data_IF_134211044929
#
_entry.id   IF_134211044929
#
_cell.length_a   1.000
_cell.length_b   1.000
_cell.length_c   1.000
_cell.angle_alpha   90.00
_cell.angle_beta   90.00
_cell.angle_gamma   90.00
#
_symmetry.space_group_name_H-M   'P 1'
#
loop_
_entity.id
_entity.type
_entity.pdbx_description
1 polymer ?
#
# COMPACT_ATOMS: atom_id res chain seq x y z
N UNK A 1 -21.01 -10.94 38.17
CA UNK A 1 -22.53 -10.03 38.35
C UNK A 1 -21.45 -8.66 38.01
N UNK A 2 -21.43 -7.58 37.60
CA UNK A 2 -21.95 -6.28 37.92
C UNK A 2 -21.29 -5.62 36.78
N UNK A 3 -22.50 -4.95 35.88
CA UNK A 3 -22.57 -4.47 34.45
C UNK A 3 -21.54 -3.16 34.97
N UNK A 4 -21.05 -2.81 33.61
CA UNK A 4 -20.48 -0.96 33.19
C UNK A 4 -21.29 -0.68 32.23
N UNK A 5 -22.06 0.32 32.41
CA UNK A 5 -22.81 0.94 31.90
C UNK A 5 -22.15 1.88 30.81
N UNK A 6 -21.95 1.52 29.15
CA UNK A 6 -21.59 2.43 28.31
C UNK A 6 -22.83 3.62 28.32
N UNK A 7 -21.87 4.03 28.70
CA UNK A 7 -22.97 5.93 28.18
C UNK A 7 -22.18 5.94 26.52
N UNK A 8 -23.50 6.03 25.95
CA UNK A 8 -23.65 6.20 24.90
C UNK A 8 -23.82 7.98 24.32
N UNK A 9 -22.50 8.24 24.01
CA UNK A 9 -22.15 9.92 23.96
C UNK A 9 -23.23 10.11 21.66
N UNK A 10 -24.37 10.30 21.99
CA UNK A 10 -25.04 10.46 20.98
C UNK A 10 -24.67 12.44 20.90
N UNK A 11 -23.68 12.46 19.90
CA UNK A 11 -23.63 13.53 19.12
C UNK A 11 -24.74 13.92 17.97
N UNK A 12 -25.65 14.83 18.54
CA UNK A 12 -26.65 15.44 17.98
C UNK A 12 -26.21 15.99 16.96
N UNK A 13 -25.70 15.58 15.98
CA UNK A 13 -24.87 16.12 14.64
C UNK A 13 -26.10 16.89 14.02
N UNK A 14 -26.63 18.53 14.73
CA UNK A 14 -27.78 19.07 14.11
C UNK A 14 -27.11 19.49 12.54
N UNK A 15 -27.85 18.52 11.52
CA UNK A 15 -27.55 18.87 10.02
C UNK A 15 -28.57 20.03 10.02
N UNK A 16 -28.08 20.83 9.55
CA UNK A 16 -28.66 22.41 9.81
C UNK A 16 -28.94 22.26 8.13
N UNK A 17 -30.01 22.75 7.57
CA UNK A 17 -30.71 22.38 6.20
C UNK A 17 -29.71 23.05 5.18
N UNK A 18 -29.01 22.19 4.53
CA UNK A 18 -28.32 22.50 3.03
C UNK A 18 -28.81 23.42 2.54
N UNK A 19 -30.49 23.36 2.37
CA UNK A 19 -30.69 24.77 1.62
C UNK A 19 -30.75 25.99 1.46
N UNK A 20 -30.06 26.81 2.88
CA UNK A 20 -30.65 27.96 2.93
C UNK A 20 -28.94 28.53 2.27
N UNK A 21 -28.39 27.94 2.03
CA UNK A 21 -26.58 28.71 1.63
C UNK A 21 -26.76 29.12 -0.03
N UNK A 22 -27.81 28.57 -0.94
CA UNK A 22 -27.57 28.21 -2.15
C UNK A 22 -28.68 29.64 -2.70
N UNK A 23 -28.71 31.38 -2.07
CA UNK A 23 -29.26 32.18 -2.96
C UNK A 23 -28.32 32.59 -3.74
N UNK A 24 -28.38 32.62 -4.90
CA UNK A 24 -27.95 33.67 -6.26
C UNK A 24 -27.98 34.92 -6.00
N UNK A 25 -26.51 35.10 -4.89
CA UNK A 25 -26.30 36.83 -4.35
C UNK A 25 -25.65 37.67 -5.57
N UNK A 26 -26.88 38.06 -6.32
CA UNK A 26 -26.14 39.21 -7.72
C UNK A 26 -26.25 40.89 -6.97
N UNK A 27 -25.84 40.54 -6.16
CA UNK A 27 -25.53 42.01 -5.71
C UNK A 27 -23.97 42.56 -6.16
N UNK A 28 -23.52 43.60 -6.35
CA UNK A 28 -22.05 43.98 -7.06
C UNK A 28 -21.20 43.75 -5.53
N UNK A 29 -21.50 43.42 -4.35
CA UNK A 29 -20.09 42.69 -3.75
C UNK A 29 -19.98 41.40 -3.74
N UNK A 30 -21.05 40.59 -4.30
CA UNK A 30 -21.17 39.14 -4.33
C UNK A 30 -20.06 39.05 -5.92
N UNK A 31 -21.21 39.77 -6.66
CA UNK A 31 -20.24 39.97 -7.87
C UNK A 31 -18.39 39.76 -8.48
N UNK A 32 -18.16 40.84 -7.41
CA UNK A 32 -16.49 41.28 -7.39
C UNK A 32 -15.93 40.34 -6.23
N UNK A 33 -16.88 39.31 -5.29
CA UNK A 33 -16.04 38.68 -5.02
C UNK A 33 -16.00 37.40 -6.06
N UNK A 34 -16.71 36.89 -6.55
CA UNK A 34 -17.07 35.76 -7.62
C UNK A 34 -15.94 36.13 -8.65
N UNK A 35 -16.32 37.03 -8.50
CA UNK A 35 -14.83 37.35 -9.83
C UNK A 35 -13.02 37.31 -10.02
N UNK A 36 -13.01 37.01 -8.16
CA UNK A 36 -11.76 36.84 -7.58
C UNK A 36 -11.84 35.80 -6.96
N UNK A 37 -12.73 34.94 -6.53
CA UNK A 37 -12.59 33.52 -5.94
C UNK A 37 -12.82 32.43 -7.18
N UNK A 38 -13.60 32.46 -8.08
CA UNK A 38 -14.22 31.81 -9.41
C UNK A 38 -12.26 31.48 -9.78
N UNK A 39 -11.64 31.75 -10.32
CA UNK A 39 -10.54 31.83 -10.90
C UNK A 39 -9.31 30.75 -9.90
N UNK A 40 -9.16 31.27 -8.57
CA UNK A 40 -8.33 30.75 -7.66
C UNK A 40 -8.81 29.26 -7.28
N UNK A 41 -10.55 29.25 -7.62
CA UNK A 41 -11.16 27.64 -6.93
C UNK A 41 -11.00 26.92 -8.28
N UNK A 42 -11.00 27.35 -9.26
CA UNK A 42 -10.91 26.59 -10.50
C UNK A 42 -9.41 25.98 -10.63
N UNK A 43 -8.27 27.24 -10.57
CA UNK A 43 -6.88 26.38 -10.63
C UNK A 43 -6.63 25.33 -9.22
N UNK A 44 -6.84 25.62 -8.20
CA UNK A 44 -7.29 24.74 -7.14
C UNK A 44 -7.75 23.28 -7.33
N UNK A 45 -9.32 23.59 -8.23
CA UNK A 45 -9.67 22.22 -8.51
C UNK A 45 -9.10 21.48 -9.62
N UNK A 46 -8.37 22.09 -11.05
CA UNK A 46 -7.28 21.71 -11.55
C UNK A 46 -6.05 21.00 -11.02
N UNK A 47 -5.82 21.23 -10.18
CA UNK A 47 -4.49 20.76 -9.24
C UNK A 47 -4.57 19.80 -8.72
N UNK A 48 -5.91 19.64 -8.01
CA UNK A 48 -6.06 18.38 -7.05
C UNK A 48 -6.53 17.74 -8.26
N UNK A 49 -7.42 17.79 -8.81
CA UNK A 49 -8.09 17.10 -10.31
C UNK A 49 -6.90 16.33 -10.70
N UNK A 50 -5.59 16.35 -11.30
CA UNK A 50 -4.29 16.05 -11.83
C UNK A 50 -3.43 15.22 -10.49
N UNK A 51 -3.67 15.98 -9.54
CA UNK A 51 -2.74 15.17 -8.38
C UNK A 51 -3.65 13.79 -7.75
N UNK A 52 -4.96 13.79 -8.43
CA UNK A 52 -5.53 13.03 -7.89
C UNK A 52 -5.67 11.88 -9.27
N UNK A 53 -5.23 12.21 -10.31
CA UNK A 53 -5.00 11.45 -11.82
C UNK A 53 -3.66 10.58 -11.81
N UNK A 54 -2.29 11.64 -10.95
CA UNK A 54 -1.26 10.94 -10.52
C UNK A 54 -1.16 10.50 -9.57
N UNK A 55 -2.25 10.38 -8.51
CA UNK A 55 -2.06 9.28 -7.44
C UNK A 55 -3.09 7.66 -7.88
N UNK A 56 -3.76 7.43 -8.57
CA UNK A 56 -4.48 7.01 -9.34
C UNK A 56 -3.84 6.04 -10.35
N UNK A 57 -2.88 6.77 -11.30
CA UNK A 57 -1.55 6.01 -11.90
C UNK A 57 -0.61 5.48 -11.14
N UNK A 58 0.33 6.06 -10.06
CA UNK A 58 0.87 5.82 -9.46
C UNK A 58 0.41 4.26 -8.79
N UNK A 59 -0.61 4.41 -7.88
CA UNK A 59 -1.73 3.09 -7.31
C UNK A 59 -1.61 2.05 -8.04
N UNK A 60 -2.19 2.12 -9.58
CA UNK A 60 -2.15 1.35 -10.53
C UNK A 60 -0.89 0.52 -10.70
N UNK A 61 0.11 0.84 -10.74
CA UNK A 61 1.32 0.65 -11.12
C UNK A 61 1.88 -0.37 -10.15
N UNK A 62 1.62 0.26 -8.72
CA UNK A 62 2.30 -0.20 -7.41
C UNK A 62 1.23 -1.30 -7.13
N UNK A 63 0.03 -1.28 -7.84
CA UNK A 63 -1.16 -2.98 -7.49
C UNK A 63 -0.22 -3.98 -8.32
N UNK A 64 -0.23 -3.38 -9.32
CA UNK A 64 0.24 -4.66 -10.27
C UNK A 64 2.18 -5.10 -10.44
N UNK A 65 2.66 -4.13 -9.62
CA UNK A 65 3.98 -4.60 -9.15
C UNK A 65 3.85 -5.38 -7.86
N UNK A 66 2.78 -5.52 -6.66
CA UNK A 66 2.66 -5.82 -5.85
C UNK A 66 1.49 -7.36 -6.49
N UNK A 67 0.84 -7.70 -7.19
CA UNK A 67 0.79 -8.75 -7.78
C UNK A 67 1.64 -9.64 -8.14
N UNK A 68 2.73 -8.93 -9.02
CA UNK A 68 3.83 -10.00 -9.35
C UNK A 68 4.81 -9.95 -8.35
N UNK A 69 5.12 -9.20 -7.13
CA UNK A 69 5.65 -10.05 -6.44
C UNK A 69 5.05 -10.90 -5.60
N UNK A 70 3.94 -11.00 -5.46
CA UNK A 70 2.81 -11.99 -4.84
C UNK A 70 2.99 -13.22 -5.22
N UNK A 71 2.89 -13.24 -6.50
CA UNK A 71 3.10 -14.57 -7.61
C UNK A 71 4.77 -14.95 -7.44
N UNK A 72 5.86 -14.02 -7.50
CA UNK A 72 6.70 -14.66 -7.04
C UNK A 72 7.48 -14.86 -5.81
N UNK A 73 7.18 -14.78 -4.65
CA UNK A 73 6.43 -14.96 -3.25
C UNK A 73 6.16 -16.73 -3.31
N UNK A 74 4.74 -16.64 -4.00
CA UNK A 74 4.60 -17.94 -4.01
C UNK A 74 4.94 -19.47 -4.58
N UNK A 75 5.93 -18.52 -5.63
CA UNK A 75 6.35 -19.42 -6.45
C UNK A 75 7.93 -20.25 -5.74
N UNK A 76 8.53 -18.71 -5.00
CA UNK A 76 9.52 -19.03 -3.92
C UNK A 76 9.13 -20.21 -2.86
N UNK A 77 7.95 -20.09 -2.50
CA UNK A 77 7.52 -21.20 -1.27
C UNK A 77 7.47 -22.43 -1.92
N UNK A 78 6.88 -22.30 -2.76
CA UNK A 78 6.87 -24.07 -3.52
C UNK A 78 8.33 -24.27 -4.08
N UNK A 79 9.01 -23.35 -4.65
CA UNK A 79 10.18 -24.05 -5.21
C UNK A 79 10.92 -24.72 -3.65
N UNK A 80 10.93 -24.04 -2.29
CA UNK A 80 11.35 -24.26 -1.08
C UNK A 80 10.73 -25.71 -0.69
N UNK A 81 9.70 -26.17 -0.97
CA UNK A 81 9.16 -26.90 -0.96
C UNK A 81 9.23 -28.16 -1.41
N UNK A 82 9.45 -28.20 -2.74
CA UNK A 82 9.95 -29.44 -4.13
C UNK A 82 11.27 -29.63 -3.37
N UNK A 83 12.47 -28.62 -3.13
CA UNK A 83 13.77 -29.28 -2.59
C UNK A 83 13.80 -29.85 -1.70
N UNK A 84 12.82 -29.84 -0.63
CA UNK A 84 13.14 -30.41 1.04
C UNK A 84 12.65 -31.89 0.34
N UNK A 85 11.67 -31.77 -0.34
CA UNK A 85 10.95 -33.17 -1.16
C UNK A 85 11.94 -34.03 -1.60
N UNK A 86 13.13 -33.51 -2.85
CA UNK A 86 13.69 -34.11 -3.64
C UNK A 86 15.23 -33.84 -2.51
N UNK A 87 15.38 -33.93 -1.37
CA UNK A 87 15.97 -34.22 -0.25
C UNK A 87 15.28 -34.89 0.75
N UNK A 88 14.65 -35.31 0.64
CA UNK A 88 13.77 -36.63 1.53
C UNK A 88 13.24 -36.11 2.71
N UNK A 89 13.58 -34.83 2.75
CA UNK A 89 12.91 -33.94 4.14
C UNK A 89 11.59 -34.12 4.41
N UNK A 90 10.90 -35.16 4.99
CA UNK A 90 9.53 -35.21 5.35
C UNK A 90 9.38 -34.07 6.61
N UNK A 91 8.56 -33.35 6.02
CA UNK A 91 8.07 -31.90 6.75
C UNK A 91 6.24 -31.97 7.15
N UNK A 92 6.45 -31.61 7.92
CA UNK A 92 4.52 -31.39 7.78
C UNK A 92 4.54 -29.89 7.54
N UNK A 93 3.87 -29.86 6.28
CA UNK A 93 3.65 -28.57 6.08
C UNK A 93 2.78 -27.53 6.73
N UNK A 94 2.12 -28.16 7.52
CA UNK A 94 1.40 -27.57 8.75
C UNK A 94 2.17 -26.53 10.19
N UNK A 95 3.24 -27.27 9.99
CA UNK A 95 4.05 -27.57 11.18
C UNK A 95 4.72 -25.74 11.36
N UNK A 96 4.41 -24.72 12.49
CA UNK A 96 4.64 -23.50 12.81
C UNK A 96 5.95 -22.91 12.10
N UNK A 97 6.96 -23.91 12.48
CA UNK A 97 8.46 -23.57 12.07
C UNK A 97 9.20 -24.01 10.80
N UNK A 98 7.86 -24.50 10.20
CA UNK A 98 8.04 -24.72 8.74
C UNK A 98 7.45 -23.97 7.97
N UNK A 99 6.30 -23.37 8.52
CA UNK A 99 5.98 -22.11 8.02
C UNK A 99 6.70 -20.95 8.00
N UNK A 100 7.16 -20.56 9.27
CA UNK A 100 7.96 -19.63 9.29
C UNK A 100 9.28 -19.81 8.29
N UNK A 101 10.10 -20.91 8.22
CA UNK A 101 11.06 -20.94 7.44
C UNK A 101 10.94 -21.19 5.90
N UNK A 102 9.78 -21.62 5.65
CA UNK A 102 9.42 -21.47 4.08
C UNK A 102 9.47 -19.77 3.77
N UNK A 103 8.79 -19.33 4.86
CA UNK A 103 8.29 -17.40 4.97
C UNK A 103 9.60 -16.93 4.82
N UNK A 104 10.71 -17.25 5.75
CA UNK A 104 11.65 -16.70 5.64
C UNK A 104 12.74 -16.85 4.50
N UNK A 105 12.33 -17.76 3.72
CA UNK A 105 13.05 -18.36 2.81
C UNK A 105 12.77 -17.48 1.04
N UNK A 106 11.51 -17.42 1.33
CA UNK A 106 11.00 -16.32 0.68
C UNK A 106 11.07 -14.76 0.53
N UNK A 107 11.65 -14.51 1.83
CA UNK A 107 11.95 -12.85 1.79
C UNK A 107 13.44 -13.32 1.18
N UNK A 108 14.22 -13.78 1.83
CA UNK A 108 15.93 -14.17 1.70
C UNK A 108 15.40 -13.95 -0.33
N UNK A 109 14.69 -14.97 -0.55
CA UNK A 109 14.75 -15.00 -2.27
C UNK A 109 14.34 -13.14 -2.94
N UNK A 110 13.56 -12.99 -2.29
CA UNK A 110 13.06 -11.34 -2.74
C UNK A 110 14.45 -10.95 -2.52
N UNK A 111 14.92 -10.35 -1.78
CA UNK A 111 16.09 -9.45 -1.31
C UNK A 111 17.59 -9.99 -1.97
N UNK A 112 17.14 -10.80 -2.37
CA UNK A 112 18.71 -11.64 -3.29
C UNK A 112 17.81 -11.49 -4.88
N UNK A 113 16.98 -10.99 -5.35
CA UNK A 113 16.42 -10.95 -6.59
C UNK A 113 16.98 -9.62 -6.67
N UNK A 114 16.04 -8.51 -5.81
CA UNK A 114 16.75 -6.78 -5.88
C UNK A 114 18.22 -6.97 -5.77
N UNK A 115 18.78 -7.31 -5.21
CA UNK A 115 20.49 -7.07 -5.16
C UNK A 115 21.00 -7.62 -6.61
N UNK A 116 20.55 -8.73 -7.11
CA UNK A 116 20.90 -9.13 -8.92
C UNK A 116 21.25 -8.07 -9.44
N UNK A 117 19.44 -7.81 -9.56
CA UNK A 117 18.72 -6.37 -10.46
C UNK A 117 19.88 -5.30 -10.12
N UNK A 118 20.08 -5.04 -8.95
CA UNK A 118 21.18 -3.64 -8.67
C UNK A 118 22.41 -4.18 -9.47
N UNK A 119 22.68 -5.25 -8.96
CA UNK A 119 24.03 -5.32 -9.40
C UNK A 119 24.04 -5.62 -11.18
N UNK A 120 23.26 -6.26 -11.81
CA UNK A 120 22.85 -5.90 -13.34
C UNK A 120 22.59 -4.43 -14.22
N UNK A 121 22.60 -3.36 -13.01
CA UNK A 121 22.42 -2.07 -13.31
C UNK A 121 23.57 -1.75 -12.83
N UNK A 122 24.84 -2.42 -12.70
CA UNK A 122 25.86 -1.56 -12.45
C UNK A 122 26.11 -1.13 -11.29
N UNK A 123 25.68 -1.69 -10.26
CA UNK A 123 26.11 -1.58 -8.98
C UNK A 123 26.97 -2.30 -8.04
N UNK A 124 27.73 -1.70 -8.73
CA UNK A 124 29.14 -3.02 -7.73
C UNK A 124 28.54 -2.96 -6.12
N UNK A 125 28.36 -2.26 -5.35
CA UNK A 125 28.13 -2.52 -3.74
C UNK A 125 27.34 -3.68 -3.71
N UNK A 126 26.13 -3.62 -4.58
CA UNK A 126 25.15 -4.60 -4.98
C UNK A 126 25.97 -6.05 -4.97
N UNK A 127 26.82 -6.12 -6.03
CA UNK A 127 27.20 -7.20 -6.75
C UNK A 127 27.98 -8.21 -5.62
N UNK A 128 28.77 -7.21 -4.27
CA UNK A 128 29.52 -7.47 -3.27
C UNK A 128 28.75 -7.71 -2.32
N UNK A 129 26.91 -7.62 -2.01
CA UNK A 129 26.96 -7.72 -0.98
C UNK A 129 26.55 -9.20 -0.75
N UNK A 130 26.84 -10.10 0.16
CA UNK A 130 26.46 -11.47 0.90
C UNK A 130 24.93 -11.16 0.42
N UNK A 131 24.89 -12.92 0.36
CA UNK A 131 23.61 -13.68 0.20
C UNK A 131 22.35 -13.53 1.12
N UNK A 132 21.11 -12.79 0.94
CA UNK A 132 20.41 -12.67 1.88
C UNK A 132 20.58 -14.20 2.42
N UNK A 133 20.53 -14.40 3.91
CA UNK A 133 20.46 -15.36 4.56
C UNK A 133 19.14 -15.78 5.49
N UNK A 134 18.26 -16.68 4.81
CA UNK A 134 17.06 -17.03 5.23
C UNK A 134 16.80 -16.92 6.99
N UNK A 135 17.53 -17.12 7.69
CA UNK A 135 17.76 -17.62 9.31
C UNK A 135 17.40 -15.82 10.06
N UNK A 136 18.07 -14.73 8.86
CA UNK A 136 17.91 -13.59 9.76
C UNK A 136 16.23 -12.96 9.24
N UNK A 137 15.28 -13.87 8.78
CA UNK A 137 14.15 -13.42 8.79
C UNK A 137 12.69 -14.61 9.45
N UNK A 138 13.58 -15.14 10.69
CA UNK A 138 12.77 -15.77 11.53
C UNK A 138 12.27 -15.20 12.37
#
# INVERSE_FOLDING_TARGET
MFARSILAITALIAVAPLAAQSGTKNDPAHQAADAREVPQTQSLNNQVSSAVTQAQTANAVAEAQNDLNQQQYEADKAAYEQALRDHHRDVLSTDATFIRQQNAYAMAMRDWRAQVAMCKKGYQSACNLPTPDPMKYM
#
